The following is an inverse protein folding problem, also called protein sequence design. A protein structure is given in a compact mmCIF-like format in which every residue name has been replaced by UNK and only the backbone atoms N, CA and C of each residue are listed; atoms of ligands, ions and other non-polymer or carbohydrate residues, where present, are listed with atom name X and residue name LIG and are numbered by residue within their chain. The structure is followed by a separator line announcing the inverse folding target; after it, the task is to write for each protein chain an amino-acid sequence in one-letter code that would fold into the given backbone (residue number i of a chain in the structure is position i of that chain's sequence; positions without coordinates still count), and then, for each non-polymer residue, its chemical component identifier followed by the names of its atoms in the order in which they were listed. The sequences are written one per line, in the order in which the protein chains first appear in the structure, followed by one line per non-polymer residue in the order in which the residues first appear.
data_IF_862918085111
#
_entry.id   IF_862918085111
#
_cell.length_a   1.000
_cell.length_b   1.000
_cell.length_c   1.000
_cell.angle_alpha   90.00
_cell.angle_beta   90.00
_cell.angle_gamma   90.00
#
_symmetry.space_group_name_H-M   'P 1'
#
loop_
_entity.id
_entity.type
_entity.pdbx_description
1 polymer ?
#
# COMPACT_ATOMS: atom_id res chain seq x y z
N UNK A 1 -6.75 -10.55 -4.28
CA UNK A 1 -5.53 -10.23 -5.14
C UNK A 1 -5.68 -10.41 -6.62
N UNK A 2 -5.72 -9.03 -6.91
CA UNK A 2 -6.29 -8.78 -8.88
C UNK A 2 -4.61 -9.70 -9.33
N UNK A 3 -5.03 -10.83 -10.38
CA UNK A 3 -3.85 -11.32 -11.24
C UNK A 3 -4.11 -10.48 -12.95
N UNK A 4 -3.05 -9.90 -13.08
CA UNK A 4 -2.65 -8.99 -14.57
C UNK A 4 -2.72 -10.18 -15.67
N UNK A 5 -2.49 -11.39 -15.28
CA UNK A 5 -2.07 -12.45 -16.28
C UNK A 5 -3.45 -12.74 -16.92
N UNK A 6 -4.52 -12.67 -16.55
CA UNK A 6 -5.82 -13.41 -16.55
C UNK A 6 -6.51 -12.65 -18.05
N UNK A 7 -5.89 -11.42 -18.41
CA UNK A 7 -6.55 -10.60 -19.19
C UNK A 7 -5.73 -10.35 -20.98
N UNK A 8 -4.37 -11.20 -20.98
CA UNK A 8 -3.54 -10.96 -21.60
C UNK A 8 -4.13 -11.94 -22.86
N UNK A 9 -5.01 -12.61 -22.96
CA UNK A 9 -5.74 -13.56 -24.08
C UNK A 9 -7.37 -13.53 -24.04
N UNK A 10 -7.87 -12.61 -24.65
CA UNK A 10 -9.20 -12.38 -24.77
C UNK A 10 -9.79 -11.00 -25.25
N UNK A 11 -10.28 -11.08 -26.78
CA UNK A 11 -10.29 -9.35 -27.16
C UNK A 11 -11.91 -9.24 -26.84
N UNK A 12 -11.96 -9.21 -25.35
CA UNK A 12 -13.28 -8.68 -25.23
C UNK A 12 -13.23 -7.13 -24.49
N UNK A 13 -13.07 -6.46 -25.01
CA UNK A 13 -13.37 -4.86 -25.12
C UNK A 13 -13.66 -4.56 -23.81
N UNK A 14 -12.57 -4.08 -22.53
CA UNK A 14 -12.54 -2.95 -21.94
C UNK A 14 -13.82 -3.30 -20.39
N UNK A 15 -14.10 -4.68 -20.25
CA UNK A 15 -15.04 -5.18 -19.85
C UNK A 15 -15.61 -5.00 -18.59
N UNK A 16 -15.49 -3.89 -17.75
CA UNK A 16 -16.42 -3.75 -16.33
C UNK A 16 -15.57 -2.39 -15.93
N UNK A 17 -16.00 -1.00 -16.17
CA UNK A 17 -15.36 -0.23 -15.88
C UNK A 17 -15.69 -0.28 -13.78
N UNK A 18 -16.12 -0.88 -13.77
CA UNK A 18 -15.97 -1.31 -12.27
C UNK A 18 -14.78 -2.00 -11.54
N UNK A 19 -14.12 -2.96 -12.63
CA UNK A 19 -12.81 -3.84 -12.60
C UNK A 19 -11.61 -2.31 -13.02
N UNK A 20 -11.80 -1.78 -13.73
CA UNK A 20 -11.01 -0.58 -14.18
C UNK A 20 -10.65 0.10 -12.90
N UNK A 21 -12.25 0.37 -12.56
CA UNK A 21 -11.88 1.81 -11.08
C UNK A 21 -11.31 0.93 -9.88
N UNK A 22 -11.41 -0.48 -9.67
CA UNK A 22 -10.84 -1.13 -8.82
C UNK A 22 -9.43 -1.20 -8.89
N UNK A 23 -8.90 -1.42 -9.89
CA UNK A 23 -7.30 -1.66 -10.59
C UNK A 23 -6.70 -0.24 -10.19
N UNK A 24 -7.52 1.02 -10.15
CA UNK A 24 -6.97 2.22 -10.25
C UNK A 24 -6.99 2.13 -8.62
N UNK A 25 -8.17 2.70 -7.83
CA UNK A 25 -8.23 2.70 -6.74
C UNK A 25 -7.25 1.56 -6.27
N UNK A 26 -6.79 0.19 -6.13
CA UNK A 26 -6.10 -0.23 -5.43
C UNK A 26 -4.34 0.27 -5.87
N UNK A 27 -3.96 0.42 -6.98
CA UNK A 27 -3.36 0.79 -7.39
C UNK A 27 -2.37 2.26 -6.49
N UNK A 28 -3.46 3.33 -6.39
CA UNK A 28 -3.00 4.38 -5.57
C UNK A 28 -3.45 4.01 -4.53
N UNK A 29 -3.79 2.96 -3.66
CA UNK A 29 -4.01 2.69 -2.08
C UNK A 29 -2.31 2.08 -1.90
N UNK A 30 -1.93 1.46 -2.82
CA UNK A 30 -0.67 0.51 -2.87
C UNK A 30 0.32 1.41 -2.37
N UNK A 31 0.40 2.28 -3.42
CA UNK A 31 1.45 3.73 -3.31
C UNK A 31 1.47 4.21 -2.35
N UNK A 32 -0.05 4.94 -1.27
CA UNK A 32 -0.13 5.36 -0.29
C UNK A 32 0.58 4.50 0.60
N UNK A 33 0.05 3.20 1.07
CA UNK A 33 0.59 2.36 1.73
C UNK A 33 2.52 2.52 2.07
N UNK A 34 3.07 2.19 0.71
CA UNK A 34 3.88 2.22 0.35
C UNK A 34 4.63 3.26 1.23
N UNK A 35 4.24 4.37 0.88
CA UNK A 35 4.56 5.43 1.61
C UNK A 35 4.85 5.69 2.99
N UNK A 36 4.15 5.35 3.75
CA UNK A 36 3.20 5.16 4.74
C UNK A 36 4.30 3.91 5.46
N UNK A 37 5.10 2.60 4.31
CA UNK A 37 5.85 1.86 5.52
C UNK A 37 7.31 2.49 5.26
N UNK A 38 7.44 3.55 4.16
CA UNK A 38 9.04 3.94 4.21
C UNK A 38 8.72 4.98 5.42
N UNK A 39 7.66 5.84 5.72
CA UNK A 39 7.57 6.27 7.35
C UNK A 39 7.87 5.95 8.29
N UNK A 40 7.01 4.73 8.44
CA UNK A 40 7.31 3.88 9.80
C UNK A 40 8.64 3.22 9.23
N UNK A 41 9.39 2.69 8.91
CA UNK A 41 10.59 2.22 8.46
C UNK A 41 11.38 3.39 9.23
N UNK A 42 11.75 4.57 8.78
CA UNK A 42 12.73 6.00 8.92
C UNK A 42 12.50 6.47 10.10
N UNK A 43 11.25 7.18 10.28
CA UNK A 43 10.86 8.05 11.57
C UNK A 43 9.99 6.98 13.01
N UNK A 44 10.55 6.76 13.86
CA UNK A 44 10.52 6.46 14.77
C UNK A 44 9.01 6.50 15.56
N UNK A 45 8.65 7.84 15.24
CA UNK A 45 7.46 8.87 15.27
C UNK A 45 6.30 8.22 14.78
N UNK A 46 6.19 7.57 13.58
CA UNK A 46 5.32 6.79 13.03
C UNK A 46 4.68 5.20 13.63
N UNK A 47 5.68 4.80 14.69
CA UNK A 47 5.77 3.78 14.43
C UNK A 47 4.56 3.03 15.94
N UNK A 48 4.19 4.28 16.66
CA UNK A 48 2.72 4.39 17.40
C UNK A 48 1.96 5.10 17.44
N UNK A 49 1.16 5.07 18.27
CA UNK A 49 -0.15 6.37 17.58
C UNK A 49 0.38 7.70 18.85
N UNK A 50 0.25 8.51 18.12
CA UNK A 50 0.86 9.88 17.73
C UNK A 50 -0.04 10.41 19.07
N UNK A 51 0.58 10.61 20.33
CA UNK A 51 -0.01 11.13 21.19
C UNK A 51 -0.62 13.12 21.07
N UNK A 52 -0.02 13.46 19.78
CA UNK A 52 -0.17 14.80 19.01
C UNK A 52 -1.85 15.18 18.37
N UNK A 53 -2.09 16.41 18.76
CA UNK A 53 -3.61 16.72 18.25
C UNK A 53 -3.45 16.72 16.41
N UNK A 54 -4.56 16.24 15.85
CA UNK A 54 -4.32 16.13 14.62
C UNK A 54 -3.87 17.28 13.73
N UNK A 55 -3.60 18.37 13.83
CA UNK A 55 -3.10 19.09 13.15
C UNK A 55 -1.74 18.77 13.39
N UNK A 56 -0.93 19.24 14.10
CA UNK A 56 0.70 18.41 14.64
C UNK A 56 1.37 17.20 13.77
N UNK A 57 0.01 15.99 13.29
CA UNK A 57 -0.36 15.06 13.09
C UNK A 57 0.38 15.35 11.56
N UNK A 58 -0.75 16.17 11.08
CA UNK A 58 -0.72 16.87 9.48
C UNK A 58 0.82 17.50 9.34
N UNK A 59 1.22 18.30 10.19
CA UNK A 59 2.39 18.64 10.17
C UNK A 59 3.85 18.16 10.39
N UNK A 60 4.10 17.02 11.03
CA UNK A 60 4.99 15.66 11.07
C UNK A 60 5.05 15.22 9.75
N UNK A 61 3.77 14.97 8.85
CA UNK A 61 3.72 14.08 8.00
C UNK A 61 4.61 14.96 7.02
N UNK A 62 4.03 16.36 6.68
CA UNK A 62 4.53 16.98 5.73
C UNK A 62 6.40 17.96 5.73
N UNK A 63 6.51 17.67 7.41
CA UNK A 63 8.10 18.00 7.96
C UNK A 63 8.94 16.35 7.37
N UNK A 64 8.81 15.41 7.71
CA UNK A 64 9.09 13.80 7.25
C UNK A 64 9.30 13.83 5.88
N UNK A 65 8.33 14.04 5.09
CA UNK A 65 7.84 14.08 3.66
C UNK A 65 8.59 14.99 3.00
N UNK A 66 9.07 16.07 3.41
CA UNK A 66 9.73 16.94 3.22
C UNK A 66 11.84 16.90 3.16
N UNK A 67 11.77 16.59 4.86
CA UNK A 67 13.37 15.70 4.87
C UNK A 67 13.70 14.19 3.84
N UNK A 68 12.73 13.51 4.01
CA UNK A 68 12.74 12.47 3.09
C UNK A 68 13.26 12.76 1.31
N UNK A 69 12.63 13.86 1.04
CA UNK A 69 12.78 14.35 -0.55
C UNK A 69 14.08 14.98 -0.24
N UNK A 70 14.64 15.74 0.61
CA UNK A 70 15.54 16.51 0.70
C UNK A 70 17.31 15.17 0.53
N UNK A 71 16.69 14.78 1.88
CA UNK A 71 17.78 13.55 1.79
C UNK A 71 18.07 12.61 0.49
N UNK A 72 16.59 12.24 -0.11
CA UNK A 72 16.98 11.53 -0.98
C UNK A 72 17.48 11.84 -2.34
N UNK A 73 17.77 13.55 -2.62
CA UNK A 73 18.04 14.51 -3.92
C UNK A 73 19.52 14.86 -3.05
N UNK A 74 19.61 14.60 -2.08
CA UNK A 74 21.14 15.49 -2.12
C UNK A 74 22.23 13.66 -2.18
N UNK A 75 21.27 12.55 -1.60
CA UNK A 75 22.27 11.60 -1.21
C UNK A 75 22.82 10.34 -2.40
N UNK A 76 21.76 10.49 -3.29
CA UNK A 76 21.96 9.47 -4.98
C UNK A 76 22.26 8.20 -4.35
N UNK A 77 21.82 7.65 -3.25
CA UNK A 77 21.76 6.39 -2.86
C UNK A 77 20.42 5.52 -2.66
N UNK A 78 20.26 4.67 -4.05
CA UNK A 78 19.06 4.07 -4.16
C UNK A 78 19.16 2.86 -3.30
N UNK A 79 19.33 2.55 -2.35
CA UNK A 79 19.18 1.46 -1.70
C UNK A 79 18.54 1.40 0.01
N UNK A 80 17.42 1.17 0.21
CA UNK A 80 16.66 1.38 1.67
C UNK A 80 16.16 -0.14 1.64
N UNK A 81 16.54 -1.19 2.51
CA UNK A 81 16.05 -2.34 2.96
C UNK A 81 14.41 -2.02 3.31
N UNK A 82 13.98 -1.81 2.24
CA UNK A 82 12.52 -2.23 2.93
C UNK A 82 12.29 -3.69 3.83
N UNK A 83 12.16 -3.29 4.77
CA UNK A 83 12.15 -4.88 5.66
C UNK A 83 10.39 -4.98 5.04
N UNK A 84 10.20 -6.20 4.71
CA UNK A 84 8.65 -6.97 4.48
C UNK A 84 8.43 -6.79 5.76
N UNK A 85 7.46 -5.91 5.94
CA UNK A 85 6.14 -6.40 7.33
C UNK A 85 5.49 -7.38 6.71
N UNK A 86 5.52 -8.24 7.40
CA UNK A 86 4.92 -9.54 7.36
C UNK A 86 3.42 -9.51 6.66
N UNK A 87 3.20 -10.04 5.79
CA UNK A 87 1.71 -10.06 5.27
C UNK A 87 0.83 -11.11 6.23
N UNK A 88 -0.24 -10.57 6.74
CA UNK A 88 -1.38 -11.25 7.72
C UNK A 88 -1.80 -12.22 6.34
N UNK A 89 -1.40 -13.50 7.21
CA UNK A 89 -1.99 -14.98 6.47
C UNK A 89 -3.14 -14.63 5.84
N UNK A 90 -3.30 -15.37 4.80
CA UNK A 90 -4.91 -15.48 4.02
C UNK A 90 -6.18 -15.99 4.96
N UNK A 91 -7.42 -15.37 5.04
CA UNK A 91 -8.28 -15.65 5.42
C UNK A 91 -8.54 -16.83 5.10
N UNK A 92 -8.23 -17.96 5.73
CA UNK A 92 -9.02 -19.47 4.95
C UNK A 92 -10.54 -19.31 5.54
N UNK A 93 -11.44 -19.43 4.18
CA UNK A 93 -12.56 -19.38 3.81
C UNK A 93 -13.10 -20.93 4.68
N UNK A 94 -14.27 -20.53 5.50
CA UNK A 94 -14.71 -21.91 6.03
C UNK A 94 -15.13 -23.21 4.37
N UNK A 95 -15.10 -24.16 4.22
CA UNK A 95 -15.34 -24.86 3.21
C UNK A 95 -17.10 -25.38 3.60
N UNK A 96 -17.87 -24.78 3.08
CA UNK A 96 -19.19 -24.98 3.02
C UNK A 96 -19.51 -26.65 2.28
N UNK A 97 -19.39 -27.39 2.89
CA UNK A 97 -19.84 -28.42 2.58
C UNK A 97 -21.07 -28.65 2.87
N UNK A 98 -21.93 -28.34 1.39
CA UNK A 98 -23.66 -28.47 1.22
C UNK A 98 -23.64 -28.96 -0.38
N UNK A 99 -23.67 -30.10 -0.64
CA UNK A 99 -24.87 -31.11 -1.48
C UNK A 99 -25.06 -32.47 -0.87
N UNK A 100 -26.27 -32.31 0.19
CA UNK A 100 -27.70 -33.18 -0.64
C UNK A 100 -27.90 -34.58 -0.51
N UNK A 101 -28.85 -35.13 -0.56
CA UNK A 101 -29.49 -35.96 -0.92
C UNK A 101 -29.42 -36.41 -2.54
#
# INVERSE_FOLDING_TARGET
RYHLQDFAGKGNDLENEKELFNLRHASLRNVIKRIFGIFKSRFTIFKSASPFLFKTQVELVLVCATLHNFLHKEYRSDEFPIKAMDEPSSPTLPVNEDHTF
#
